data_IF_448985128018
#
_entry.id   IF_448985128018
#
_cell.length_a   1.000
_cell.length_b   1.000
_cell.length_c   1.000
_cell.angle_alpha   90.00
_cell.angle_beta   90.00
_cell.angle_gamma   90.00
#
_symmetry.space_group_name_H-M   'P 1'
#
loop_
_entity.id
_entity.type
_entity.pdbx_description
1 polymer ?
#
# COMPACT_ATOMS: atom_id res chain seq x y z
N UNK A 1 -8.06 14.57 -3.34
CA UNK A 1 -7.77 12.90 -3.72
C UNK A 1 -9.16 12.68 -3.75
N UNK A 2 -9.11 11.08 -4.29
CA UNK A 2 -10.43 10.31 -4.26
C UNK A 2 -9.94 8.70 -3.55
N UNK A 3 -10.57 8.18 -2.34
CA UNK A 3 -10.14 7.22 -1.43
C UNK A 3 -11.59 6.56 -1.43
N UNK A 4 -11.58 5.40 -2.05
CA UNK A 4 -12.62 4.00 -2.02
C UNK A 4 -11.98 2.85 -1.17
N UNK A 5 -12.57 2.29 -0.52
CA UNK A 5 -12.68 0.81 0.39
C UNK A 5 -13.34 -0.53 -0.33
N UNK A 6 -12.76 -0.97 -0.43
CA UNK A 6 -13.69 -2.13 -0.63
C UNK A 6 -13.53 -3.39 0.24
N UNK A 7 -14.69 -4.36 0.55
CA UNK A 7 -14.46 -5.60 1.48
C UNK A 7 -13.93 -6.05 0.69
N UNK A 8 -13.45 -7.58 1.91
CA UNK A 8 -12.87 -8.86 0.70
C UNK A 8 -13.93 -9.28 0.60
N UNK A 9 -13.66 -10.98 0.02
CA UNK A 9 -14.82 -11.51 0.04
C UNK A 9 -14.91 -12.70 1.13
N UNK A 10 -15.54 -13.45 1.64
CA UNK A 10 -15.95 -13.88 2.88
C UNK A 10 -14.69 -15.04 3.12
N UNK A 11 -13.69 -15.21 2.22
CA UNK A 11 -12.92 -16.26 2.15
C UNK A 11 -11.81 -15.42 3.03
N UNK A 12 -11.50 -14.20 2.21
CA UNK A 12 -10.49 -13.33 2.99
C UNK A 12 -10.84 -12.57 3.87
N UNK A 13 -11.75 -12.26 4.74
CA UNK A 13 -12.10 -11.80 5.50
C UNK A 13 -11.62 -11.85 6.84
N UNK A 14 -11.40 -12.88 6.91
CA UNK A 14 -9.98 -13.53 8.12
C UNK A 14 -8.82 -12.84 8.19
N UNK A 15 -8.53 -12.93 7.24
CA UNK A 15 -6.73 -12.35 6.52
C UNK A 15 -7.33 -10.52 6.32
N UNK A 16 -7.88 -10.52 5.62
CA UNK A 16 -7.98 -8.94 5.13
C UNK A 16 -8.35 -7.79 5.89
N UNK A 17 -8.73 -6.90 5.94
CA UNK A 17 -9.39 -5.55 6.68
C UNK A 17 -9.98 -5.18 5.72
N UNK A 18 -9.42 -4.72 4.05
CA UNK A 18 -10.19 -4.68 3.39
C UNK A 18 -9.13 -3.51 2.26
N UNK A 19 -9.64 -3.94 1.18
CA UNK A 19 -8.45 -3.17 0.03
C UNK A 19 -9.06 -1.73 0.17
N UNK A 20 -8.49 -0.88 -0.92
CA UNK A 20 -8.19 0.34 -0.65
C UNK A 20 -7.99 0.89 -2.36
N UNK A 21 -8.26 2.17 -3.00
CA UNK A 21 -7.59 2.73 -4.14
C UNK A 21 -8.00 4.19 -3.56
N UNK A 22 -6.62 5.15 -3.93
CA UNK A 22 -6.47 6.44 -3.78
C UNK A 22 -6.18 7.15 -5.17
N UNK A 23 -7.11 7.67 -5.44
CA UNK A 23 -6.16 8.74 -6.45
C UNK A 23 -6.19 10.15 -6.10
N UNK A 24 -5.15 10.58 -6.97
CA UNK A 24 -5.02 11.70 -7.01
C UNK A 24 -6.46 12.89 -7.44
N UNK A 25 -6.45 14.31 -7.30
CA UNK A 25 -7.71 15.06 -7.64
C UNK A 25 -6.59 16.04 -8.47
N UNK A 26 -7.11 16.40 -9.49
CA UNK A 26 -6.06 18.10 -10.29
C UNK A 26 -6.50 19.25 -9.62
N UNK A 27 -7.44 19.28 -8.67
CA UNK A 27 -7.24 20.58 -7.99
C UNK A 27 -6.59 20.88 -6.64
N UNK A 28 -5.38 20.13 -5.78
CA UNK A 28 -4.93 20.23 -4.58
C UNK A 28 -3.91 19.40 -4.50
N UNK A 29 -2.84 19.21 -4.10
CA UNK A 29 -1.56 18.48 -3.97
C UNK A 29 -1.50 18.47 -2.41
N UNK A 30 -1.55 17.23 -1.79
CA UNK A 30 -1.55 17.53 0.10
C UNK A 30 -0.91 16.24 0.06
N UNK A 31 -0.49 16.75 1.53
CA UNK A 31 0.05 15.39 2.50
C UNK A 31 -1.25 14.67 3.32
N UNK A 32 -1.09 12.99 2.71
CA UNK A 32 -2.18 12.67 3.19
C UNK A 32 -1.56 11.80 4.65
N UNK A 33 -1.92 11.84 5.55
CA UNK A 33 -1.32 11.15 6.98
C UNK A 33 -2.09 10.28 6.93
N UNK A 34 -1.40 8.69 7.18
CA UNK A 34 -1.73 7.14 8.10
C UNK A 34 -1.28 7.39 9.27
N UNK A 35 -2.17 6.62 10.14
CA UNK A 35 -1.80 6.47 11.34
C UNK A 35 -1.89 5.03 12.04
N UNK A 36 -0.86 5.14 12.63
CA UNK A 36 -1.12 3.24 13.27
C UNK A 36 -1.86 2.39 13.81
N UNK A 37 -2.09 1.42 13.24
CA UNK A 37 -3.64 0.73 13.57
C UNK A 37 -2.85 -1.26 13.88
N UNK A 38 -1.70 -1.50 13.95
CA UNK A 38 -1.15 -2.58 14.31
C UNK A 38 -1.33 -3.62 12.52
N UNK A 39 -1.80 -2.56 11.82
CA UNK A 39 -2.10 -3.39 10.25
C UNK A 39 -0.72 -3.37 9.54
N UNK A 40 -0.45 -4.42 8.97
CA UNK A 40 0.25 -4.08 7.50
C UNK A 40 -0.35 -3.95 5.93
N UNK A 41 0.19 -4.26 5.24
CA UNK A 41 -0.06 -4.16 3.94
C UNK A 41 0.73 -4.07 2.72
N UNK A 42 0.18 -4.42 2.03
CA UNK A 42 1.05 -4.35 0.17
C UNK A 42 0.17 -3.29 -0.44
N UNK A 43 1.08 -2.65 -1.07
CA UNK A 43 0.44 -1.18 -2.39
C UNK A 43 1.54 -1.62 -3.54
N UNK A 44 0.50 -0.99 -4.67
CA UNK A 44 0.74 -1.07 -6.19
C UNK A 44 0.69 0.28 -6.12
N UNK A 45 1.79 0.84 -7.09
CA UNK A 45 1.94 2.19 -7.91
C UNK A 45 0.98 1.75 -9.11
N UNK A 46 0.15 2.64 -9.24
CA UNK A 46 -0.32 2.69 -10.60
C UNK A 46 -0.39 4.02 -11.56
N UNK A 47 0.21 4.80 -10.95
CA UNK A 47 0.39 6.20 -11.46
C UNK A 47 1.91 6.91 -11.29
N UNK A 48 1.97 7.90 -11.13
CA UNK A 48 2.99 8.51 -11.13
C UNK A 48 3.92 8.55 -9.90
N UNK A 49 5.30 8.50 -9.78
CA UNK A 49 5.82 8.13 -8.41
C UNK A 49 5.27 9.33 -7.26
N UNK A 50 5.10 8.57 -5.97
CA UNK A 50 4.71 9.06 -5.03
C UNK A 50 5.73 8.89 -3.46
N UNK A 51 6.21 10.05 -3.17
CA UNK A 51 6.70 10.22 -1.51
C UNK A 51 5.25 9.41 -0.39
N UNK A 52 6.50 8.74 0.37
CA UNK A 52 5.81 8.21 1.32
C UNK A 52 6.49 7.95 2.62
N UNK A 53 5.91 7.47 3.68
CA UNK A 53 7.41 7.19 4.78
C UNK A 53 7.73 8.83 5.00
N UNK A 54 6.97 9.81 5.30
CA UNK A 54 7.83 11.50 5.67
C UNK A 54 8.34 11.86 4.62
N UNK A 55 8.70 11.27 3.29
CA UNK A 55 9.69 11.66 2.04
C UNK A 55 10.59 10.96 1.85
N UNK A 56 10.73 9.87 3.10
CA UNK A 56 12.25 9.29 2.83
C UNK A 56 11.60 7.86 2.11
N UNK A 57 11.09 7.26 1.01
CA UNK A 57 10.64 6.50 0.68
C UNK A 57 10.14 6.96 -0.93
N UNK A 58 10.65 6.30 -2.00
CA UNK A 58 9.55 6.91 -3.49
C UNK A 58 9.10 5.62 -4.25
N UNK A 59 7.59 5.67 -3.95
CA UNK A 59 7.03 4.47 -4.59
C UNK A 59 6.64 4.86 -6.27
N UNK A 60 7.76 3.81 -7.36
CA UNK A 60 7.89 4.22 -8.52
C UNK A 60 6.29 3.37 -9.38
N UNK A 61 6.11 3.95 -10.03
CA UNK A 61 5.14 3.41 -11.26
C UNK A 61 5.76 1.74 -11.37
N UNK A 62 3.99 0.94 -11.53
CA UNK A 62 4.20 -0.56 -11.73
C UNK A 62 5.14 -1.52 -10.40
N UNK A 63 5.34 -0.88 -9.52
CA UNK A 63 6.20 -1.52 -8.25
C UNK A 63 5.22 -2.11 -7.27
N UNK A 64 5.73 -3.05 -6.76
CA UNK A 64 4.79 -3.32 -5.31
C UNK A 64 5.49 -3.12 -4.51
N UNK A 65 5.04 -2.43 -3.43
CA UNK A 65 5.81 -2.12 -1.65
C UNK A 65 4.90 -2.83 -0.44
N UNK A 66 5.89 -3.80 0.08
CA UNK A 66 5.12 -4.22 1.54
C UNK A 66 5.50 -3.13 2.42
N UNK A 67 3.86 -2.43 2.83
CA UNK A 67 3.91 -1.44 4.51
C UNK A 67 3.76 -2.41 5.64
N UNK A 68 5.06 -2.15 6.22
CA UNK A 68 5.19 -3.37 7.72
C UNK A 68 3.91 -2.20 8.80
N UNK A 69 3.61 -3.38 9.83
CA UNK A 69 3.12 -2.25 10.86
C UNK A 69 3.50 -1.50 11.23
N UNK A 70 3.04 0.03 11.79
CA UNK A 70 3.36 1.02 12.08
C UNK A 70 3.47 1.43 13.64
N UNK A 71 4.43 2.08 14.37
CA UNK A 71 4.76 2.63 15.31
C UNK A 71 4.36 4.16 15.81
N UNK A 72 4.38 4.96 14.35
CA UNK A 72 4.59 6.14 13.95
C UNK A 72 3.71 6.16 13.16
N UNK A 73 2.84 7.94 12.95
CA UNK A 73 2.27 8.13 11.48
C UNK A 73 3.34 7.97 10.28
N UNK A 74 2.89 8.16 9.30
CA UNK A 74 3.74 8.04 7.92
C UNK A 74 2.55 8.74 7.39
N UNK A 75 3.38 10.31 6.27
CA UNK A 75 2.97 11.19 5.31
C UNK A 75 3.10 10.81 4.17
N UNK A 76 2.38 10.25 3.42
CA UNK A 76 2.44 10.43 2.18
C UNK A 76 1.80 11.90 1.18
N UNK A 77 2.61 12.32 0.44
CA UNK A 77 2.67 13.00 -0.63
C UNK A 77 1.51 12.96 -2.15
N UNK A 78 0.23 13.26 -2.19
CA UNK A 78 -0.90 12.90 -2.89
C UNK A 78 -0.15 13.62 -4.09
N UNK A 79 -0.07 13.78 -5.16
CA UNK A 79 -0.02 14.75 -6.66
C UNK A 79 -1.16 14.32 -7.36
N UNK A 80 -1.18 14.72 -8.44
CA UNK A 80 -2.60 14.44 -9.65
C UNK A 80 -2.63 13.26 -10.17
N UNK A 81 -1.61 12.47 -10.44
CA UNK A 81 -1.04 11.37 -11.12
C UNK A 81 -1.00 10.44 -10.37
N UNK A 82 -1.04 10.83 -9.07
CA UNK A 82 -0.87 9.82 -8.22
C UNK A 82 -2.36 8.57 -7.95
N UNK A 83 -1.57 7.47 -8.37
CA UNK A 83 -3.20 6.26 -8.23
C UNK A 83 -2.70 4.85 -7.53
N UNK A 84 -2.39 4.63 -6.28
CA UNK A 84 -2.25 3.63 -5.23
C UNK A 84 -3.32 2.77 -5.22
N UNK A 85 -3.10 1.36 -5.50
CA UNK A 85 -4.32 0.67 -4.86
C UNK A 85 -3.00 -0.21 -3.86
N UNK A 86 -4.37 -1.06 -2.73
CA UNK A 86 -3.78 -1.98 -2.08
C UNK A 86 -4.75 -2.39 -1.08
N UNK A 87 -3.90 -2.99 -0.28
CA UNK A 87 -4.98 -4.43 0.82
C UNK A 87 -4.28 -3.72 2.36
N UNK A 88 -4.95 -3.42 3.38
CA UNK A 88 -4.97 -3.43 4.90
C UNK A 88 -5.29 -4.59 5.18
N UNK A 89 -4.44 -5.75 6.13
CA UNK A 89 -4.37 -6.93 6.47
C UNK A 89 -4.76 -6.73 8.23
N UNK A 90 -5.17 -7.73 8.71
CA UNK A 90 -5.82 -7.56 9.84
C UNK A 90 -4.40 -8.40 10.37
N UNK A 91 -4.73 -7.52 11.62
CA UNK A 91 -3.32 -7.61 12.56
C UNK A 91 -2.59 -9.10 12.90
N UNK A 92 -1.45 -9.67 12.43
CA UNK A 92 -0.69 -10.39 12.41
C UNK A 92 -1.06 -11.58 11.58
N UNK A 93 -1.85 -11.54 10.61
CA UNK A 93 -2.40 -11.98 9.39
C UNK A 93 -1.43 -11.96 8.49
N UNK A 94 -0.39 -10.92 8.35
CA UNK A 94 0.88 -10.73 7.30
C UNK A 94 1.26 -11.85 6.60
N UNK A 95 2.10 -13.01 7.48
CA UNK A 95 2.54 -14.06 7.61
C UNK A 95 2.01 -15.10 6.78
N UNK A 96 0.52 -14.99 6.72
CA UNK A 96 -0.35 -15.58 5.65
C UNK A 96 -0.14 -15.81 4.27
N UNK A 97 0.48 -13.95 3.81
CA UNK A 97 0.79 -13.71 2.46
C UNK A 97 2.46 -13.75 2.01
N UNK A 98 3.23 -13.46 3.22
CA UNK A 98 4.78 -13.26 3.06
C UNK A 98 5.21 -14.21 4.18
N UNK A 99 6.20 -14.85 3.88
CA UNK A 99 7.32 -15.63 4.20
C UNK A 99 8.75 -15.67 3.98
N UNK A 100 9.03 -14.38 3.62
CA UNK A 100 10.53 -14.25 3.37
C UNK A 100 11.45 -13.70 4.45
N UNK A 101 10.80 -12.69 5.14
CA UNK A 101 11.13 -11.98 6.19
C UNK A 101 10.18 -11.98 7.19
N UNK A 102 10.71 -11.87 8.31
CA UNK A 102 9.74 -11.34 9.87
C UNK A 102 9.40 -10.48 9.90
N UNK A 103 7.85 -10.37 10.19
CA UNK A 103 6.86 -9.42 10.52
C UNK A 103 8.11 -7.95 11.57
N UNK A 104 8.47 -8.54 12.57
CA UNK A 104 9.31 -7.47 12.97
C UNK A 104 10.60 -6.65 12.36
N UNK A 105 10.88 -7.35 11.31
CA UNK A 105 11.89 -7.06 10.38
C UNK A 105 11.68 -5.49 9.39
N UNK A 106 10.65 -5.64 9.71
CA UNK A 106 9.34 -4.64 8.46
C UNK A 106 8.90 -3.92 9.53
N UNK A 107 8.85 -3.92 10.40
CA UNK A 107 8.25 -2.66 11.46
C UNK A 107 8.44 -0.86 11.14
N UNK A 108 7.74 -0.80 10.84
CA UNK A 108 8.00 1.05 10.51
C UNK A 108 8.47 1.37 8.85
N UNK A 109 9.00 0.16 7.99
CA UNK A 109 9.36 0.20 6.73
C UNK A 109 8.42 -0.13 5.59
N UNK A 110 8.86 0.90 4.64
CA UNK A 110 8.10 0.32 3.72
C UNK A 110 9.09 -0.23 2.27
N UNK A 111 8.76 -1.33 2.06
CA UNK A 111 9.88 -2.43 1.32
C UNK A 111 9.81 -2.12 -0.18
N UNK A 112 10.03 -2.47 -1.20
CA UNK A 112 9.76 -3.07 -2.23
C UNK A 112 10.44 -4.63 -2.55
N UNK A 113 8.85 -4.71 -3.23
CA UNK A 113 8.99 -6.58 -3.11
C UNK A 113 10.26 -6.63 -4.69
N UNK A 114 10.85 -7.60 -4.56
CA UNK A 114 12.04 -8.54 -5.57
C UNK A 114 11.36 -8.58 -6.75
N UNK A 115 11.08 -8.06 -7.64
CA UNK A 115 10.61 -8.16 -9.29
C UNK A 115 10.21 -9.26 -9.77
N UNK A 116 10.51 -11.00 -9.09
CA UNK A 116 10.07 -11.80 -8.99
C UNK A 116 8.67 -12.69 -8.02
N UNK A 117 8.33 -11.78 -7.64
CA UNK A 117 7.38 -11.53 -5.82
C UNK A 117 6.53 -10.33 -6.53
N UNK A 118 6.86 -9.12 -7.29
CA UNK A 118 5.76 -7.99 -7.51
C UNK A 118 4.64 -8.48 -8.46
N UNK A 119 3.66 -7.89 -8.25
CA UNK A 119 2.37 -7.90 -9.23
C UNK A 119 2.68 -7.48 -10.21
N UNK A 120 2.22 -8.41 -11.36
CA UNK A 120 2.40 -7.83 -13.02
C UNK A 120 1.45 -6.83 -12.96
N UNK A 121 2.08 -5.60 -13.13
CA UNK A 121 1.28 -4.48 -13.43
C UNK A 121 -0.04 -4.64 -14.91
N UNK A 122 0.63 -5.12 -15.94
CA UNK A 122 -0.09 -4.93 -16.91
C UNK A 122 -1.44 -6.07 -17.29
N UNK A 123 -1.50 -6.93 -15.84
CA UNK A 123 -2.73 -8.14 -15.51
C UNK A 123 -3.26 -6.95 -14.73
N UNK A 124 -2.93 -5.82 -13.70
CA UNK A 124 -3.64 -5.57 -13.08
C UNK A 124 -4.03 -4.49 -14.47
N UNK A 125 -3.45 -3.22 -14.72
CA UNK A 125 -4.14 -2.20 -16.10
C UNK A 125 -4.90 -2.84 -16.56
N UNK A 126 -5.14 -4.43 -16.93
CA UNK A 126 -6.35 -4.35 -17.89
C UNK A 126 -7.53 -4.50 -17.29
N UNK A 127 -7.83 -4.55 -16.06
CA UNK A 127 -8.56 -4.51 -15.10
C UNK A 127 -9.06 -2.71 -14.50
N UNK A 128 -8.72 -1.99 -14.93
CA UNK A 128 -8.81 -0.68 -14.78
C UNK A 128 -9.26 0.49 -15.77
#
# INVERSE_FOLDING_TARGET
MKYIKVKPSKELEPYIHFYWELKGNEVERQWERVFPDGCAGIVMNLGGACLTDNGSTKMEFGKTYVVGAMTSFKDSFIDNDTHLIGVCLKPATFANFYSYTSQNELTNDTVEFEKSNSFNVNAVLNNF
#
